data_IF_289823603577
#
_entry.id   IF_289823603577
#
_cell.length_a   1.000
_cell.length_b   1.000
_cell.length_c   1.000
_cell.angle_alpha   90.00
_cell.angle_beta   90.00
_cell.angle_gamma   90.00
#
_symmetry.space_group_name_H-M   'P 1'
#
loop_
_entity.id
_entity.type
_entity.pdbx_description
1 polymer ?
#
# COMPACT_ATOMS: atom_id res chain seq x y z
N UNK A 1 -17.93 9.81 -8.06
CA UNK A 1 -17.17 9.58 -8.37
C UNK A 1 -15.98 9.57 -7.46
N UNK A 2 -15.25 8.73 -7.34
CA UNK A 2 -14.26 9.09 -5.88
C UNK A 2 -12.77 8.49 -6.41
N UNK A 3 -11.85 8.39 -7.29
CA UNK A 3 -11.17 7.54 -7.95
C UNK A 3 -10.40 7.04 -6.49
N UNK A 4 -9.61 7.65 -5.93
CA UNK A 4 -8.93 7.79 -4.57
C UNK A 4 -9.30 7.25 -4.02
N UNK A 5 -10.55 6.97 -3.00
CA UNK A 5 -11.18 6.43 -2.44
C UNK A 5 -11.59 5.33 -3.07
N UNK A 6 -11.88 4.97 -4.13
CA UNK A 6 -12.69 3.72 -5.12
C UNK A 6 -11.04 2.75 -4.54
N UNK A 7 -9.92 3.29 -5.14
CA UNK A 7 -8.32 2.27 -5.01
C UNK A 7 -8.77 2.14 -3.73
N UNK A 8 -8.50 3.10 -2.81
CA UNK A 8 -8.23 2.87 -1.44
C UNK A 8 -9.02 1.74 -0.90
N UNK A 9 -10.57 1.95 -0.88
CA UNK A 9 -11.40 0.94 -0.56
C UNK A 9 -11.19 -0.08 -0.93
N UNK A 10 -10.87 -0.72 -2.51
CA UNK A 10 -10.33 -1.77 -2.76
C UNK A 10 -9.33 -2.57 -2.19
N UNK A 11 -8.50 -1.75 -2.25
CA UNK A 11 -7.14 -2.44 -1.13
C UNK A 11 -7.42 -2.68 0.15
N UNK A 12 -7.81 -1.58 0.90
CA UNK A 12 -8.13 -2.16 2.44
C UNK A 12 -9.38 -3.54 2.85
N UNK A 13 -10.18 -3.62 1.49
CA UNK A 13 -10.83 -5.00 2.04
C UNK A 13 -10.11 -6.23 1.16
N UNK A 14 -9.39 -6.22 0.10
CA UNK A 14 -8.66 -7.60 -0.50
C UNK A 14 -7.26 -7.46 0.72
N UNK A 15 -6.53 -6.38 1.31
CA UNK A 15 -5.75 -6.92 2.04
C UNK A 15 -6.40 -7.39 3.33
N UNK A 16 -7.11 -6.86 4.11
CA UNK A 16 -7.80 -7.63 4.98
C UNK A 16 -8.53 -9.02 5.06
N UNK A 17 -8.44 -9.59 4.15
CA UNK A 17 -9.01 -10.72 3.34
C UNK A 17 -7.64 -11.65 3.82
N UNK A 18 -6.84 -11.08 3.28
CA UNK A 18 -5.54 -11.69 3.60
C UNK A 18 -4.80 -11.70 4.69
N UNK A 19 -4.94 -10.75 5.27
CA UNK A 19 -4.53 -10.40 7.08
C UNK A 19 -5.99 -9.82 8.15
N UNK A 20 -6.49 -10.28 8.34
CA UNK A 20 -7.56 -9.75 8.84
C UNK A 20 -7.47 -9.02 9.78
N UNK A 21 -6.64 -9.06 10.84
CA UNK A 21 -6.35 -8.60 11.74
C UNK A 21 -4.67 -7.37 12.04
N UNK A 22 -4.59 -7.55 10.60
CA UNK A 22 -2.80 -6.70 10.34
C UNK A 22 -2.84 -5.43 9.65
N UNK A 23 -4.17 -4.77 9.10
CA UNK A 23 -4.16 -3.92 8.42
C UNK A 23 -5.25 -2.65 8.60
N UNK A 24 -4.13 -1.84 8.76
CA UNK A 24 -4.46 -0.53 9.46
C UNK A 24 -4.32 0.66 8.54
N UNK A 25 -5.46 1.86 8.48
CA UNK A 25 -5.05 2.93 7.87
C UNK A 25 -5.07 4.57 8.47
N UNK A 26 -5.10 5.28 7.69
CA UNK A 26 -5.53 6.60 7.99
C UNK A 26 -4.16 6.96 8.85
N UNK A 27 -3.92 6.20 10.45
CA UNK A 27 -3.38 6.58 11.64
C UNK A 27 -2.54 5.40 11.40
N UNK A 28 -1.49 5.45 12.05
CA UNK A 28 -0.61 4.10 13.23
C UNK A 28 -1.13 3.59 14.03
N UNK A 29 -0.94 2.57 14.47
CA UNK A 29 -1.77 1.55 15.39
C UNK A 29 -1.48 2.18 16.53
N UNK A 30 -1.88 1.95 17.78
CA UNK A 30 -1.42 2.33 19.14
C UNK A 30 -0.01 1.38 19.50
N UNK A 31 0.84 1.49 20.11
CA UNK A 31 2.29 1.29 20.41
C UNK A 31 1.98 -0.75 20.50
N UNK A 32 1.06 -1.13 21.33
CA UNK A 32 0.92 -2.47 21.72
C UNK A 32 0.14 -3.25 20.77
N UNK A 33 0.19 -2.61 19.54
CA UNK A 33 0.00 -3.47 18.57
C UNK A 33 0.70 -4.77 18.03
N UNK A 34 0.66 -5.77 17.92
CA UNK A 34 0.88 -7.10 17.44
C UNK A 34 1.42 -6.61 16.29
N UNK A 35 2.72 -7.34 15.88
CA UNK A 35 3.60 -7.52 14.21
C UNK A 35 3.49 -8.64 13.72
N UNK A 36 3.84 -8.83 12.75
CA UNK A 36 4.12 -7.62 11.75
C UNK A 36 2.79 -6.98 11.54
N UNK A 37 2.62 -5.63 10.63
CA UNK A 37 1.63 -5.14 10.40
C UNK A 37 1.16 -4.54 8.92
N UNK A 38 0.45 -4.34 8.23
CA UNK A 38 0.50 -3.27 7.17
C UNK A 38 -0.64 -2.09 7.61
N UNK A 39 0.00 -1.06 6.62
CA UNK A 39 -0.29 0.17 7.26
C UNK A 39 -0.40 1.34 5.60
N UNK A 40 -1.96 1.11 5.62
CA UNK A 40 -2.23 1.71 4.16
C UNK A 40 -2.21 3.44 4.67
N UNK A 41 -1.10 3.69 3.65
CA UNK A 41 -0.76 5.44 4.23
C UNK A 41 -1.40 6.31 3.06
N UNK A 42 -0.22 7.03 2.67
CA UNK A 42 -0.20 8.22 1.96
C UNK A 42 -0.96 7.98 0.24
N UNK A 43 -2.02 8.59 0.15
CA UNK A 43 -2.25 8.62 -1.40
C UNK A 43 -1.98 9.92 -1.81
N UNK A 44 -2.19 9.80 -3.26
CA UNK A 44 -2.10 11.35 -4.26
C UNK A 44 -2.24 10.94 -5.14
N UNK A 45 -3.43 12.01 -5.54
CA UNK A 45 -4.21 11.80 -7.23
C UNK A 45 -3.07 12.96 -7.62
N UNK A 46 -3.20 12.83 -8.76
CA UNK A 46 -2.12 13.81 -10.23
C UNK A 46 -3.06 14.26 -10.67
N UNK A 47 -3.57 15.09 -11.47
CA UNK A 47 -4.25 15.74 -12.36
C UNK A 47 -3.62 16.76 -13.00
N UNK A 48 -3.14 16.29 -13.95
CA UNK A 48 -2.10 16.69 -15.01
C UNK A 48 -2.77 17.65 -16.33
N UNK A 49 -3.42 18.87 -16.19
CA UNK A 49 -4.00 19.55 -16.92
C UNK A 49 -3.78 19.92 -18.35
N UNK A 50 -1.80 19.58 -17.98
CA UNK A 50 -1.59 19.69 -19.35
C UNK A 50 -0.96 18.32 -20.54
N UNK A 51 -2.07 17.35 -19.87
CA UNK A 51 -1.61 16.35 -20.92
C UNK A 51 -3.21 15.97 -21.33
N UNK A 52 -2.92 15.37 -22.50
CA UNK A 52 -4.33 14.89 -23.39
C UNK A 52 -4.40 13.69 -23.41
N UNK A 53 -3.88 12.88 -22.07
CA UNK A 53 -4.12 11.80 -22.26
C UNK A 53 -5.41 11.65 -21.17
N UNK A 54 -5.94 10.19 -22.11
CA UNK A 54 -7.39 9.91 -21.32
C UNK A 54 -7.13 9.12 -19.47
N UNK A 55 -5.81 9.06 -19.63
CA UNK A 55 -5.35 8.67 -18.07
C UNK A 55 -4.69 9.35 -16.97
N UNK A 56 -5.41 8.92 -15.57
CA UNK A 56 -5.08 9.84 -14.59
C UNK A 56 -4.44 9.19 -13.75
N UNK A 57 -3.66 9.63 -12.73
CA UNK A 57 -2.58 8.75 -11.96
C UNK A 57 -3.16 8.44 -10.31
N UNK A 58 -2.90 7.32 -9.76
CA UNK A 58 -3.00 7.75 -8.25
C UNK A 58 -1.67 7.22 -8.01
N UNK A 59 -1.03 7.90 -6.76
CA UNK A 59 0.13 7.47 -6.15
C UNK A 59 -0.32 6.64 -4.52
N UNK A 60 0.22 5.61 -4.39
CA UNK A 60 -0.47 4.77 -3.07
C UNK A 60 0.73 4.40 -2.53
N UNK A 61 1.20 4.77 -1.45
CA UNK A 61 2.30 3.99 -0.43
C UNK A 61 1.53 3.38 0.77
N UNK A 62 2.23 1.75 0.77
CA UNK A 62 1.91 1.02 1.82
C UNK A 62 3.10 0.13 2.60
N UNK A 63 3.03 0.09 3.86
CA UNK A 63 3.98 -0.10 4.76
C UNK A 63 4.09 -1.33 5.08
N UNK A 64 5.42 -2.11 5.99
CA UNK A 64 4.78 -3.29 6.44
C UNK A 64 6.05 -3.27 7.51
N UNK A 65 5.38 -3.38 8.67
CA UNK A 65 6.67 -3.12 9.41
C UNK A 65 6.42 -4.29 10.44
N UNK A 66 7.62 -5.02 10.98
CA UNK A 66 7.75 -5.75 11.95
C UNK A 66 8.90 -5.63 12.75
N UNK A 67 8.96 -6.16 14.04
CA UNK A 67 9.87 -6.29 15.47
C UNK A 67 10.78 -6.88 14.95
N UNK A 68 11.02 -7.84 14.63
CA UNK A 68 11.95 -9.20 14.15
C UNK A 68 12.92 -8.55 13.02
N UNK A 69 14.18 -8.32 13.41
CA UNK A 69 15.28 -8.12 12.42
C UNK A 69 15.30 -9.62 11.61
N UNK A 70 15.55 -10.76 12.14
CA UNK A 70 15.58 -11.98 11.74
C UNK A 70 14.20 -12.31 10.71
N UNK A 71 13.04 -11.49 10.48
CA UNK A 71 12.58 -12.03 9.75
C UNK A 71 11.98 -10.80 8.73
N UNK A 72 13.33 -10.90 7.90
CA UNK A 72 13.05 -10.09 6.74
C UNK A 72 12.42 -10.72 5.53
N UNK A 73 12.27 -11.98 5.51
CA UNK A 73 11.29 -12.64 4.71
C UNK A 73 10.10 -12.68 4.84
N UNK A 74 9.57 -12.17 5.85
CA UNK A 74 8.48 -11.96 6.46
C UNK A 74 7.46 -10.90 5.78
N UNK A 75 8.83 -9.72 6.08
CA UNK A 75 8.41 -8.54 5.54
C UNK A 75 8.65 -8.68 4.17
N UNK A 76 9.38 -9.27 3.36
CA UNK A 76 9.34 -9.73 2.06
C UNK A 76 8.22 -10.26 1.18
N UNK A 77 7.45 -11.23 1.71
CA UNK A 77 6.64 -11.80 1.18
C UNK A 77 5.33 -11.03 1.60
N UNK A 78 4.98 -10.07 2.84
CA UNK A 78 4.16 -9.15 2.77
C UNK A 78 3.99 -8.45 1.97
N UNK A 79 4.89 -8.23 1.68
CA UNK A 79 4.92 -6.74 0.35
C UNK A 79 4.90 -7.28 -1.15
N UNK A 80 5.30 -9.19 -1.44
CA UNK A 80 4.74 -9.78 -2.27
C UNK A 80 3.15 -9.99 -2.44
N UNK A 81 2.77 -10.03 -1.32
CA UNK A 81 1.16 -10.23 -1.34
C UNK A 81 0.29 -9.28 -1.79
N UNK A 82 0.68 -7.81 -1.20
CA UNK A 82 0.20 -6.52 -1.81
C UNK A 82 0.60 -6.44 -2.83
N UNK A 83 1.58 -6.41 -3.75
CA UNK A 83 1.73 -6.49 -5.22
C UNK A 83 1.09 -7.12 -6.22
N UNK A 84 0.66 -8.46 -5.50
CA UNK A 84 -0.21 -9.26 -6.10
C UNK A 84 -1.55 -8.62 -5.73
N UNK A 85 -2.24 -8.49 -4.96
CA UNK A 85 -3.21 -7.86 -5.11
C UNK A 85 -3.74 -6.01 -6.13
N UNK A 86 -2.53 -5.92 -5.44
CA UNK A 86 -2.11 -4.51 -6.80
C UNK A 86 -2.39 -4.34 -8.67
N UNK A 87 -1.66 -5.73 -8.56
CA UNK A 87 -2.14 -6.17 -10.20
C UNK A 87 -3.08 -7.08 -10.60
N UNK A 88 -2.89 -7.64 -9.76
CA UNK A 88 -4.99 -7.93 -10.14
C UNK A 88 -6.21 -6.92 -10.18
N UNK A 89 -6.12 -6.12 -9.89
CA UNK A 89 -6.98 -4.95 -10.09
C UNK A 89 -7.22 -4.09 -11.42
N UNK A 90 -8.21 -4.70 -11.78
CA UNK A 90 -8.60 -4.24 -13.35
C UNK A 90 -9.49 -3.53 -13.16
N UNK A 91 -10.45 -3.34 -12.38
CA UNK A 91 -11.87 -2.39 -12.22
C UNK A 91 -12.35 -1.91 -10.73
N UNK A 92 -12.52 -1.10 -10.36
CA UNK A 92 -13.76 -0.81 -9.65
C UNK A 92 -14.75 -0.08 -9.77
N UNK A 93 -15.95 0.24 -8.93
CA UNK A 93 -17.23 0.46 -9.90
C UNK A 93 -17.08 1.66 -10.77
N UNK A 94 -16.49 2.90 -10.82
CA UNK A 94 -16.35 3.35 -11.90
C UNK A 94 -15.35 3.77 -12.64
N UNK A 95 -14.11 2.79 -12.31
CA UNK A 95 -12.96 3.22 -13.30
C UNK A 95 -12.55 1.75 -13.32
N UNK A 96 -11.62 2.22 -14.61
CA UNK A 96 -10.59 0.67 -15.21
C UNK A 96 -9.47 1.10 -14.31
N UNK A 97 -8.63 0.37 -13.65
CA UNK A 97 -7.13 -0.23 -13.71
C UNK A 97 -6.15 -0.44 -13.75
N UNK A 98 -4.70 0.03 -13.70
CA UNK A 98 -4.15 -0.88 -14.09
C UNK A 98 -2.48 -0.39 -13.27
N UNK A 99 -2.09 -1.15 -12.46
CA UNK A 99 -0.55 -1.26 -12.12
C UNK A 99 0.75 -0.88 -13.13
N UNK A 100 1.16 0.62 -12.65
CA UNK A 100 1.86 1.17 -13.65
C UNK A 100 3.19 1.48 -13.35
N UNK A 101 3.76 1.43 -12.12
CA UNK A 101 4.90 1.57 -11.08
C UNK A 101 4.80 0.63 -9.99
N UNK A 102 6.03 0.24 -9.50
CA UNK A 102 6.24 -0.41 -8.64
C UNK A 102 7.51 0.12 -7.97
N UNK A 103 7.94 0.48 -6.93
CA UNK A 103 9.19 0.86 -5.91
C UNK A 103 9.29 0.07 -4.96
N UNK A 104 10.14 -0.73 -4.61
CA UNK A 104 9.95 -1.68 -3.14
C UNK A 104 11.37 -1.47 -2.55
N UNK A 105 11.15 -0.93 -1.24
CA UNK A 105 12.53 -0.58 -0.03
C UNK A 105 12.13 -1.52 0.73
N UNK A 106 13.07 -2.36 1.45
CA UNK A 106 13.16 -2.90 2.74
C UNK A 106 14.21 -2.07 4.03
N UNK A 107 14.11 -1.11 5.14
CA UNK A 107 14.96 -0.80 5.57
C UNK A 107 14.56 -0.79 6.90
N UNK A 108 15.80 -0.96 7.69
CA UNK A 108 15.61 -0.37 9.37
C UNK A 108 15.09 1.15 10.08
N UNK A 109 14.29 0.94 10.75
CA UNK A 109 13.40 2.27 11.05
C UNK A 109 13.55 2.21 12.65
N UNK A 110 14.78 3.06 13.09
CA UNK A 110 14.92 3.80 14.01
C UNK A 110 14.66 4.76 14.73
N UNK A 111 13.67 4.89 14.67
CA UNK A 111 12.68 6.19 14.84
C UNK A 111 11.82 5.80 16.30
N UNK A 112 11.86 4.53 16.37
CA UNK A 112 11.26 4.15 17.58
C UNK A 112 12.21 3.46 18.77
N UNK A 113 11.99 3.55 20.25
CA UNK A 113 13.18 2.72 21.15
C UNK A 113 13.88 1.09 20.59
N UNK A 114 12.65 0.31 20.20
CA UNK A 114 12.90 -0.81 19.44
C UNK A 114 13.04 -0.70 17.68
N UNK A 115 14.34 -1.27 17.53
CA UNK A 115 13.92 -0.81 15.88
C UNK A 115 13.54 -1.82 15.34
N UNK A 116 12.96 -1.49 13.90
CA UNK A 116 12.04 -2.28 12.82
C UNK A 116 12.67 -2.10 11.62
N UNK A 117 11.86 -3.58 11.64
CA UNK A 117 12.02 -3.79 9.80
C UNK A 117 10.59 -2.72 9.18
N UNK A 118 11.36 -1.99 8.47
CA UNK A 118 10.42 -1.36 7.66
C UNK A 118 10.36 -1.47 5.97
N UNK A 119 9.25 -2.33 5.89
CA UNK A 119 8.75 -2.15 4.12
C UNK A 119 8.12 -1.11 3.53
N UNK A 120 8.51 -0.59 2.34
CA UNK A 120 8.07 0.39 1.71
C UNK A 120 8.00 0.17 0.37
N UNK A 121 6.35 0.16 -0.06
CA UNK A 121 5.66 -0.33 -1.58
C UNK A 121 5.18 1.55 -2.02
N UNK A 122 5.75 1.97 -2.97
CA UNK A 122 5.28 3.28 -3.79
C UNK A 122 4.63 2.39 -4.95
N UNK A 123 3.11 2.44 -4.98
CA UNK A 123 2.66 1.82 -5.82
C UNK A 123 1.99 3.22 -7.16
N UNK A 124 2.14 3.51 -8.35
CA UNK A 124 1.80 4.04 -8.96
C UNK A 124 0.48 3.70 -9.98
N UNK A 125 -0.84 3.52 -10.04
CA UNK A 125 -1.94 3.39 -10.73
C UNK A 125 -2.76 4.52 -11.83
N UNK A 126 -2.77 3.96 -13.25
CA UNK A 126 -3.32 4.75 -14.06
C UNK A 126 -4.50 3.88 -14.19
N UNK A 127 -5.45 4.83 -14.59
CA UNK A 127 -7.14 4.72 -14.36
C UNK A 127 -7.68 5.87 -15.64
N UNK A 128 -8.74 5.30 -15.87
CA UNK A 128 -9.75 6.32 -16.65
C UNK A 128 -11.00 6.20 -16.70
#
# INVERSE_FOLDING_TARGET
MDPQQELFSYLLVELKKLYPDNVYDTFLPPDNTPYPFIYVGNSQLIDDANKSAVFWNVYQIIHVFHNNPKQRGTVSKMLLDIKKVSRELNHTTNFAWSLKNVSQDIMPDTSTSIPLLHGVLSLEFKFN
#
